data_IF_141212011980
#
_entry.id   IF_141212011980
#
_cell.length_a   1.000
_cell.length_b   1.000
_cell.length_c   1.000
_cell.angle_alpha   90.00
_cell.angle_beta   90.00
_cell.angle_gamma   90.00
#
_symmetry.space_group_name_H-M   'P 1'
#
loop_
_entity.id
_entity.type
_entity.pdbx_description
1 polymer ?
#
# COMPACT_ATOMS: atom_id res chain seq x y z
N UNK A 1 32.86 3.27 -22.89
CA UNK A 1 30.89 2.76 -22.62
C UNK A 1 30.28 3.66 -23.83
N UNK A 2 29.55 2.86 -24.72
CA UNK A 2 28.85 3.63 -25.62
C UNK A 2 27.35 4.30 -24.95
N UNK A 3 26.86 5.23 -25.15
CA UNK A 3 25.86 6.42 -24.97
C UNK A 3 24.32 5.11 -24.50
N UNK A 4 24.14 4.10 -25.40
CA UNK A 4 23.35 2.83 -25.41
C UNK A 4 23.46 2.34 -24.07
N UNK A 5 24.72 1.99 -24.13
CA UNK A 5 25.17 0.57 -23.32
C UNK A 5 25.05 1.42 -21.65
N UNK A 6 25.44 2.87 -21.74
CA UNK A 6 25.30 3.47 -20.06
C UNK A 6 23.34 3.79 -20.06
N UNK A 7 22.37 3.34 -21.18
CA UNK A 7 21.46 3.89 -21.10
C UNK A 7 20.57 2.55 -20.54
N UNK A 8 20.92 1.65 -20.80
CA UNK A 8 20.38 0.06 -20.40
C UNK A 8 21.28 -0.14 -19.24
N UNK A 9 22.14 0.02 -18.55
CA UNK A 9 22.27 0.05 -16.87
C UNK A 9 21.70 0.33 -16.54
N UNK A 10 20.98 2.07 -16.61
CA UNK A 10 20.45 2.88 -15.78
C UNK A 10 18.81 2.61 -15.86
N UNK A 11 18.25 1.41 -17.07
CA UNK A 11 16.88 1.12 -17.30
C UNK A 11 16.89 -0.37 -16.42
N UNK A 12 18.02 -0.82 -16.29
CA UNK A 12 17.73 -2.21 -15.45
C UNK A 12 18.30 -1.87 -14.10
N UNK A 13 18.95 -0.81 -13.73
CA UNK A 13 19.09 -0.26 -12.41
C UNK A 13 17.50 -0.10 -11.78
N UNK A 14 16.84 1.08 -12.84
CA UNK A 14 15.27 1.74 -12.54
C UNK A 14 14.53 0.27 -12.50
N UNK A 15 14.52 -0.69 -13.46
CA UNK A 15 13.39 -1.58 -13.38
C UNK A 15 13.51 -2.30 -12.15
N UNK A 16 15.01 -3.07 -11.72
CA UNK A 16 15.25 -2.98 -9.76
C UNK A 16 14.60 -2.75 -8.82
N UNK A 17 14.53 -1.30 -8.74
CA UNK A 17 14.13 -0.48 -7.65
C UNK A 17 12.61 -0.71 -7.95
N UNK A 18 11.82 -0.46 -8.98
CA UNK A 18 10.52 -0.89 -9.25
C UNK A 18 9.75 -2.42 -8.87
N UNK A 19 10.60 -3.10 -9.02
CA UNK A 19 10.12 -3.92 -8.44
C UNK A 19 9.89 -4.42 -7.33
N UNK A 20 11.11 -3.59 -6.44
CA UNK A 20 11.35 -3.63 -5.40
C UNK A 20 10.51 -2.85 -4.33
N UNK A 21 10.12 -1.32 -5.28
CA UNK A 21 8.98 -0.97 -4.48
C UNK A 21 7.56 -1.33 -4.92
N UNK A 22 7.69 -2.85 -5.89
CA UNK A 22 6.18 -3.19 -5.91
C UNK A 22 5.90 -4.30 -5.19
N UNK A 23 6.97 -4.83 -4.61
CA UNK A 23 6.88 -6.05 -3.72
C UNK A 23 6.57 -5.49 -2.52
N UNK A 24 6.87 -4.31 -2.08
CA UNK A 24 6.79 -3.72 -0.59
C UNK A 24 5.63 -3.29 -0.17
N UNK A 25 5.03 -2.22 -1.12
CA UNK A 25 4.02 -1.82 -1.44
C UNK A 25 2.88 -3.41 -1.61
N UNK A 26 3.19 -4.49 -2.75
CA UNK A 26 2.20 -5.47 -1.99
C UNK A 26 1.87 -6.45 -0.63
N UNK A 27 3.50 -6.57 0.05
CA UNK A 27 3.63 -6.74 0.98
C UNK A 27 2.75 -5.94 2.22
N UNK A 28 2.60 -4.31 2.53
CA UNK A 28 1.76 -3.48 3.01
C UNK A 28 0.24 -3.60 2.74
N UNK A 29 -0.02 -3.63 1.43
CA UNK A 29 -1.19 -4.45 1.39
C UNK A 29 -1.42 -5.15 1.41
N UNK A 30 -1.09 -6.57 1.91
CA UNK A 30 -1.41 -7.73 2.45
C UNK A 30 -1.75 -7.48 4.00
N UNK A 31 -0.68 -6.46 4.66
CA UNK A 31 -0.66 -6.42 6.10
C UNK A 31 -1.74 -5.58 6.57
N UNK A 32 -2.31 -4.69 5.58
CA UNK A 32 -3.37 -3.32 5.76
C UNK A 32 -4.51 -4.34 5.62
N UNK A 33 -4.69 -5.32 4.52
CA UNK A 33 -5.95 -5.99 4.52
C UNK A 33 -6.03 -7.27 5.41
N UNK A 34 -4.91 -7.91 6.14
CA UNK A 34 -4.89 -8.35 7.31
C UNK A 34 -5.66 -7.11 8.67
N UNK A 35 -5.39 -6.35 8.81
CA UNK A 35 -5.93 -5.59 9.71
C UNK A 35 -6.98 -5.25 9.43
N UNK A 36 -8.09 -5.10 8.08
CA UNK A 36 -9.26 -5.19 7.84
C UNK A 36 -10.27 -6.53 7.96
N UNK A 37 -9.56 -7.83 7.76
CA UNK A 37 -10.09 -9.00 8.01
C UNK A 37 -9.68 -9.88 9.46
N UNK A 38 -9.50 -8.42 10.05
CA UNK A 38 -9.30 -8.82 11.78
C UNK A 38 -9.99 -7.92 12.52
N UNK A 39 -10.94 -6.65 11.82
CA UNK A 39 -11.86 -5.85 12.49
C UNK A 39 -13.47 -6.43 11.17
N UNK A 40 -13.13 -7.40 10.40
CA UNK A 40 -14.63 -7.63 9.79
C UNK A 40 -14.89 -8.97 10.31
N UNK A 41 -13.76 -9.57 11.04
CA UNK A 41 -14.01 -10.65 12.02
C UNK A 41 -14.67 -10.86 13.44
N UNK A 42 -15.10 -9.81 13.83
CA UNK A 42 -15.78 -9.04 15.15
C UNK A 42 -17.15 -8.79 14.73
N UNK A 43 -17.97 -9.99 15.66
CA UNK A 43 -19.50 -9.50 15.62
C UNK A 43 -19.93 -7.95 15.43
N UNK A 44 -20.86 -7.36 14.64
CA UNK A 44 -20.92 -5.65 14.86
C UNK A 44 -21.94 -5.81 15.99
N UNK A 45 -22.40 -6.49 16.93
CA UNK A 45 -22.74 -6.02 18.38
C UNK A 45 -21.47 -6.27 19.25
N UNK A 46 -20.62 -6.71 19.17
CA UNK A 46 -19.08 -6.35 19.93
C UNK A 46 -18.67 -5.44 19.56
N UNK A 47 -18.08 -5.36 18.20
CA UNK A 47 -17.65 -3.84 17.62
C UNK A 47 -18.06 -2.88 18.50
N UNK A 48 -19.78 -2.76 18.36
CA UNK A 48 -20.59 -1.68 19.18
C UNK A 48 -20.25 -1.46 20.53
N UNK A 49 -19.74 -2.83 21.34
CA UNK A 49 -19.48 -2.75 22.52
C UNK A 49 -18.14 -2.31 22.84
N UNK A 50 -17.56 -3.03 22.27
CA UNK A 50 -15.66 -2.02 22.42
C UNK A 50 -15.89 -0.69 22.22
N UNK A 51 -16.70 -0.31 20.85
CA UNK A 51 -16.00 1.04 20.77
C UNK A 51 -17.28 1.78 21.70
N UNK A 52 -18.17 1.07 22.89
CA UNK A 52 -18.49 1.97 23.86
C UNK A 52 -18.28 1.49 24.63
N UNK A 53 -17.38 0.65 25.19
CA UNK A 53 -16.54 0.50 26.25
C UNK A 53 -15.60 1.44 26.39
N UNK A 54 -14.31 1.49 25.05
CA UNK A 54 -13.30 2.06 24.88
C UNK A 54 -13.54 3.72 25.02
N UNK A 55 -14.87 3.73 24.45
CA UNK A 55 -15.12 5.39 24.88
C UNK A 55 -16.09 5.95 26.14
N UNK A 56 -16.19 4.71 26.89
CA UNK A 56 -15.92 4.74 28.61
C UNK A 56 -15.05 4.94 29.30
N UNK A 57 -14.36 4.08 29.04
CA UNK A 57 -12.92 4.13 29.57
C UNK A 57 -12.10 5.08 29.61
N UNK A 58 -12.10 5.95 27.66
CA UNK A 58 -11.27 6.95 27.85
C UNK A 58 -11.88 8.12 28.25
N UNK A 59 -13.03 8.21 28.05
CA UNK A 59 -13.70 9.35 28.76
C UNK A 59 -13.20 9.67 30.06
N UNK A 60 -13.46 9.18 30.95
CA UNK A 60 -12.33 9.99 32.84
C UNK A 60 -10.84 9.48 32.38
N UNK A 61 -10.35 9.40 31.08
CA UNK A 61 -8.83 9.93 30.98
C UNK A 61 -8.62 10.86 29.99
N UNK A 62 -8.75 12.37 30.11
CA UNK A 62 -8.38 12.94 29.19
C UNK A 62 -7.00 12.66 28.50
N UNK A 63 -7.09 13.18 27.30
CA UNK A 63 -6.20 12.47 26.00
C UNK A 63 -6.27 10.99 25.70
N UNK A 64 -7.00 10.97 24.26
CA UNK A 64 -6.77 9.92 23.20
C UNK A 64 -7.99 10.24 22.55
N UNK A 65 -7.42 10.71 21.27
CA UNK A 65 -8.83 10.26 20.15
C UNK A 65 -8.91 8.66 19.73
N UNK A 66 -10.21 8.65 20.39
CA UNK A 66 -10.93 7.16 20.05
C UNK A 66 -11.55 7.44 18.67
N UNK A 67 -10.29 7.38 17.72
CA UNK A 67 -11.02 6.53 16.38
C UNK A 67 -12.02 5.99 16.38
N UNK A 68 -12.77 5.89 16.24
CA UNK A 68 -14.18 4.48 16.23
C UNK A 68 -13.76 3.20 15.13
N UNK A 69 -14.41 2.35 15.61
CA UNK A 69 -13.92 0.89 15.01
C UNK A 69 -14.06 1.37 13.16
N UNK A 70 -14.98 2.06 13.42
CA UNK A 70 -15.39 2.20 11.40
C UNK A 70 -15.20 3.66 11.38
N UNK A 71 -14.09 4.25 11.86
CA UNK A 71 -13.20 5.52 11.14
C UNK A 71 -11.93 5.02 10.82
N UNK A 72 -11.48 4.34 11.67
CA UNK A 72 -10.21 3.08 11.23
C UNK A 72 -10.12 2.12 9.85
N UNK A 73 -11.61 1.91 9.99
CA UNK A 73 -12.24 0.49 9.09
C UNK A 73 -11.51 1.09 7.77
N UNK A 74 -12.51 2.57 7.68
CA UNK A 74 -12.29 3.51 6.53
C UNK A 74 -10.91 3.94 5.81
N UNK A 75 -10.41 4.55 6.85
CA UNK A 75 -8.90 4.45 7.23
C UNK A 75 -8.45 3.53 6.43
N UNK A 76 -8.35 2.40 6.86
CA UNK A 76 -7.49 1.45 6.06
C UNK A 76 -8.31 0.54 4.75
N UNK A 77 -9.22 1.19 4.36
CA UNK A 77 -9.82 0.85 3.31
C UNK A 77 -8.93 2.01 2.10
N UNK A 78 -8.77 3.25 2.66
CA UNK A 78 -8.10 4.43 1.59
C UNK A 78 -6.90 3.73 1.29
N UNK A 79 -5.75 3.54 2.17
CA UNK A 79 -5.06 3.16 2.51
C UNK A 79 -4.51 1.79 1.34
N UNK A 80 -5.54 1.26 1.70
CA UNK A 80 -5.58 0.36 0.40
C UNK A 80 -5.97 0.48 -1.31
N UNK A 81 -6.56 1.55 -1.54
CA UNK A 81 -6.99 2.01 -2.69
C UNK A 81 -5.63 2.99 -2.83
N UNK A 82 -4.92 3.95 -1.97
CA UNK A 82 -3.90 4.51 -2.44
C UNK A 82 -2.78 3.69 -2.70
N UNK A 83 -2.60 2.07 -2.04
CA UNK A 83 -1.21 1.82 -2.50
C UNK A 83 -1.83 0.69 -3.89
N UNK A 84 -3.14 0.69 -3.94
CA UNK A 84 -3.14 -0.01 -5.53
C UNK A 84 -3.15 0.73 -6.41
N UNK A 85 -3.47 1.96 -6.56
CA UNK A 85 -3.17 3.18 -7.87
C UNK A 85 -1.55 3.41 -7.39
N UNK A 86 -0.75 3.40 -6.52
CA UNK A 86 0.95 3.60 -6.66
C UNK A 86 1.36 2.22 -7.39
N UNK A 87 0.78 0.92 -6.82
CA UNK A 87 1.19 -0.19 -7.44
C UNK A 87 0.81 -0.22 -9.48
N UNK A 88 -0.32 0.57 -9.74
CA UNK A 88 -0.64 0.59 -10.65
C UNK A 88 -0.06 1.80 -11.71
N UNK A 89 0.47 2.70 -10.80
CA UNK A 89 1.12 3.64 -11.60
C UNK A 89 2.66 3.24 -11.97
N UNK A 90 3.08 2.50 -11.08
CA UNK A 90 5.02 1.50 -10.84
C UNK A 90 4.78 0.84 -11.97
N UNK A 91 3.67 -0.37 -12.31
CA UNK A 91 3.42 -1.16 -13.46
C UNK A 91 3.61 -0.54 -14.90
N UNK A 92 2.70 0.42 -15.00
CA UNK A 92 3.14 1.14 -16.12
C UNK A 92 4.30 1.90 -16.39
N UNK A 93 4.86 2.60 -15.55
CA UNK A 93 6.37 2.96 -15.81
C UNK A 93 7.32 1.78 -15.82
N UNK A 94 7.32 0.47 -15.34
CA UNK A 94 7.86 -0.58 -15.57
C UNK A 94 7.63 -0.89 -16.90
N UNK A 95 6.63 -1.06 -17.38
CA UNK A 95 6.48 -1.61 -18.69
C UNK A 95 7.09 -0.78 -19.64
N UNK A 96 7.11 0.59 -19.04
CA UNK A 96 7.12 1.61 -20.06
C UNK A 96 8.81 1.60 -20.61
N UNK A 97 9.67 1.13 -19.28
CA UNK A 97 11.02 1.23 -19.61
C UNK A 97 11.36 -0.10 -20.49
N UNK A 98 10.51 -1.51 -20.29
CA UNK A 98 10.84 -2.42 -20.89
C UNK A 98 10.86 -2.39 -21.94
N UNK A 99 10.05 -1.93 -22.45
CA UNK A 99 9.58 -1.29 -23.79
C UNK A 99 10.72 -0.75 -24.70
N UNK A 100 11.28 0.38 -23.75
CA UNK A 100 12.27 0.88 -23.97
C UNK A 100 13.75 0.43 -24.54
N UNK A 101 13.74 -0.79 -23.29
CA UNK A 101 14.86 -1.46 -23.25
C UNK A 101 14.75 -2.36 -24.36
N UNK A 102 13.69 -3.12 -25.38
CA UNK A 102 13.60 -3.94 -26.05
C UNK A 102 14.13 -3.18 -27.56
N UNK A 103 13.65 -2.02 -27.65
CA UNK A 103 13.41 -0.88 -28.75
C UNK A 103 15.43 -0.91 -28.68
N UNK A 104 15.83 -0.38 -27.58
CA UNK A 104 17.51 -0.03 -27.79
C UNK A 104 18.05 -1.74 -27.87
N UNK A 105 17.63 -3.02 -27.61
CA UNK A 105 18.73 -3.94 -27.60
C UNK A 105 18.10 -4.31 -29.20
N UNK A 106 17.17 -3.74 -30.17
CA UNK A 106 17.03 -4.01 -31.71
C UNK A 106 17.66 -2.99 -32.43
N UNK A 107 18.52 -1.95 -32.07
CA UNK A 107 19.36 -1.09 -32.81
C UNK A 107 20.53 -1.31 -32.56
#
# INVERSE_FOLDING_TARGET
>A
MSRQSQRLAQIDDRLRELDGIIQDLHERENQVQGMLNLIAGVPIVDQAQVSRSASSSTRCRARGEVVGIQERKASYENTIVEIREAIHRYCLELNALQQEKWTLAQR
#
